data_IF_090767541331
#
_entry.id   IF_090767541331
#
_cell.length_a   1.000
_cell.length_b   1.000
_cell.length_c   1.000
_cell.angle_alpha   90.00
_cell.angle_beta   90.00
_cell.angle_gamma   90.00
#
_symmetry.space_group_name_H-M   'P 1'
#
loop_
_entity.id
_entity.type
_entity.pdbx_description
1 polymer ?
#
# COMPACT_ATOMS: atom_id res chain seq x y z
N UNK A 1 9.18 -21.41 -19.60
CA UNK A 1 8.47 -21.75 -18.34
C UNK A 1 9.59 -23.20 -18.08
N UNK A 2 10.34 -23.42 -16.72
CA UNK A 2 11.22 -24.11 -16.63
C UNK A 2 9.96 -25.38 -16.22
N UNK A 3 10.33 -26.63 -16.82
CA UNK A 3 9.56 -27.92 -16.53
C UNK A 3 9.81 -28.60 -15.11
N UNK A 4 9.30 -28.78 -14.14
CA UNK A 4 9.62 -29.32 -12.95
C UNK A 4 8.80 -30.73 -12.99
N UNK A 5 9.14 -31.95 -12.83
CA UNK A 5 8.85 -33.23 -12.98
C UNK A 5 8.09 -33.62 -11.88
N UNK A 6 8.28 -32.47 -10.64
CA UNK A 6 7.10 -32.88 -9.50
C UNK A 6 5.63 -31.96 -9.83
N UNK A 7 5.75 -31.42 -11.36
CA UNK A 7 4.47 -31.01 -12.13
C UNK A 7 3.74 -31.94 -13.06
N UNK A 8 3.97 -32.99 -13.00
CA UNK A 8 3.71 -33.89 -14.11
C UNK A 8 2.60 -34.63 -13.81
N UNK A 9 1.51 -34.65 -14.52
CA UNK A 9 0.26 -35.39 -14.36
C UNK A 9 0.54 -36.80 -14.51
N UNK A 10 -0.62 -37.57 -14.40
CA UNK A 10 -1.31 -38.79 -14.73
C UNK A 10 -1.03 -39.17 -16.12
N UNK A 11 -1.53 -37.70 -16.85
CA UNK A 11 -1.57 -37.81 -18.25
C UNK A 11 -0.23 -37.75 -19.01
N UNK A 12 0.79 -37.71 -18.59
CA UNK A 12 2.05 -37.21 -18.90
C UNK A 12 2.76 -35.99 -19.27
N UNK A 13 0.97 -35.27 -19.39
CA UNK A 13 1.07 -33.90 -19.59
C UNK A 13 2.11 -32.53 -18.05
N UNK A 14 2.68 -31.57 -18.39
CA UNK A 14 2.94 -30.80 -17.08
C UNK A 14 1.90 -29.49 -16.60
N UNK A 15 1.81 -29.30 -15.57
CA UNK A 15 1.23 -27.99 -15.61
C UNK A 15 1.47 -26.77 -15.09
N UNK A 16 1.07 -26.20 -14.85
CA UNK A 16 1.86 -24.74 -14.46
C UNK A 16 1.24 -24.40 -12.47
N UNK A 17 2.09 -24.30 -12.10
CA UNK A 17 1.93 -24.08 -10.43
C UNK A 17 1.38 -23.25 -10.18
N UNK A 18 2.13 -21.89 -10.18
CA UNK A 18 2.29 -20.96 -10.63
C UNK A 18 0.55 -20.19 -11.44
N UNK A 19 0.11 -20.54 -12.17
CA UNK A 19 -1.23 -20.71 -12.87
C UNK A 19 -2.65 -20.91 -11.88
N UNK A 20 -2.25 -21.71 -10.80
CA UNK A 20 -3.65 -22.76 -10.44
C UNK A 20 -4.37 -21.84 -10.00
N UNK A 21 -4.40 -20.22 -9.57
CA UNK A 21 -5.14 -19.70 -8.70
C UNK A 21 -6.39 -19.12 -10.38
N UNK A 22 -5.72 -19.60 -11.23
CA UNK A 22 -6.79 -19.15 -12.67
C UNK A 22 -7.70 -20.42 -13.53
N UNK A 23 -7.33 -21.42 -12.64
CA UNK A 23 -7.50 -22.16 -13.27
C UNK A 23 -6.01 -23.32 -13.98
N UNK A 24 -6.34 -24.90 -13.92
CA UNK A 24 -5.23 -25.79 -14.56
C UNK A 24 -4.68 -25.27 -16.17
N UNK A 25 -3.35 -25.18 -16.32
CA UNK A 25 -3.00 -24.37 -17.45
C UNK A 25 -2.30 -25.46 -18.10
N UNK A 26 -2.34 -26.61 -18.77
CA UNK A 26 -1.39 -27.76 -18.87
C UNK A 26 -0.30 -27.20 -20.09
N UNK A 27 0.72 -27.91 -20.96
CA UNK A 27 1.89 -28.01 -21.26
C UNK A 27 1.05 -27.83 -22.19
N UNK A 28 0.00 -28.59 -22.64
CA UNK A 28 -0.34 -28.57 -24.51
C UNK A 28 -1.67 -27.37 -24.51
N UNK A 29 -2.00 -26.59 -23.65
CA UNK A 29 -2.61 -25.88 -23.91
C UNK A 29 -2.28 -24.70 -25.05
N UNK A 30 -3.01 -24.22 -26.00
CA UNK A 30 -2.80 -23.28 -26.62
C UNK A 30 -2.87 -21.70 -25.75
N UNK A 31 -2.41 -20.76 -25.77
CA UNK A 31 -2.43 -19.22 -25.98
C UNK A 31 -2.51 -18.59 -26.77
N UNK A 32 -3.82 -18.35 -27.44
CA UNK A 32 -4.44 -17.30 -28.40
C UNK A 32 -3.70 -15.52 -27.63
N UNK A 33 -3.16 -15.08 -29.16
CA UNK A 33 -3.12 -13.50 -28.56
C UNK A 33 -3.37 -13.02 -29.80
N UNK A 34 -4.17 -11.60 -29.40
CA UNK A 34 -4.92 -11.02 -30.61
C UNK A 34 -4.42 -9.73 -30.22
N UNK A 35 -3.57 -8.81 -31.53
CA UNK A 35 -3.80 -7.44 -31.26
C UNK A 35 -4.72 -6.79 -31.06
N UNK A 36 -4.34 -5.97 -29.34
CA UNK A 36 -5.54 -4.70 -29.08
C UNK A 36 -5.67 -3.62 -30.17
N UNK A 37 -7.15 -3.56 -29.97
CA UNK A 37 -7.11 -2.54 -30.78
C UNK A 37 -7.00 -1.49 -30.11
N UNK A 38 -6.81 -0.01 -30.25
CA UNK A 38 -6.72 1.64 -29.75
C UNK A 38 -8.13 1.92 -29.36
N UNK A 39 -8.37 2.22 -28.12
CA UNK A 39 -9.36 2.98 -27.82
C UNK A 39 -9.51 4.34 -28.35
N UNK A 40 -10.93 4.77 -28.46
CA UNK A 40 -11.37 6.33 -28.51
C UNK A 40 -10.34 7.25 -27.95
N UNK A 41 -9.88 8.16 -28.62
CA UNK A 41 -8.50 9.36 -28.13
C UNK A 41 -9.68 10.05 -28.08
N UNK A 42 -9.47 10.60 -27.05
CA UNK A 42 -10.10 11.86 -26.01
C UNK A 42 -9.98 12.51 -24.83
N UNK A 43 -10.27 13.48 -24.16
CA UNK A 43 -10.47 14.00 -23.26
C UNK A 43 -10.75 13.71 -22.31
N UNK A 44 -10.49 12.55 -21.36
CA UNK A 44 -11.60 11.91 -20.21
C UNK A 44 -11.26 12.80 -18.80
N UNK A 45 -10.38 13.71 -18.47
CA UNK A 45 -10.02 13.97 -17.02
C UNK A 45 -10.93 15.51 -16.82
N UNK A 46 -11.92 14.78 -15.66
CA UNK A 46 -12.91 15.30 -14.98
C UNK A 46 -12.48 16.47 -13.78
N UNK A 47 -11.06 15.50 -13.49
CA UNK A 47 -10.53 16.82 -12.16
C UNK A 47 -9.93 18.00 -11.60
N UNK A 48 -10.70 18.80 -11.41
CA UNK A 48 -10.66 20.35 -10.71
C UNK A 48 -9.95 20.52 -9.73
N UNK A 49 -9.11 19.56 -9.42
CA UNK A 49 -8.16 20.29 -7.93
C UNK A 49 -7.08 20.69 -8.39
N UNK A 50 -6.16 21.13 -7.72
CA UNK A 50 -4.86 21.91 -8.11
C UNK A 50 -4.18 20.84 -7.31
N UNK A 51 -2.46 20.83 -8.10
CA UNK A 51 -1.67 19.91 -7.75
C UNK A 51 -0.93 21.06 -6.97
N UNK A 52 -0.35 20.71 -5.21
CA UNK A 52 0.87 21.57 -4.71
C UNK A 52 1.77 21.63 -6.18
N UNK A 53 2.65 22.98 -5.73
CA UNK A 53 4.16 22.58 -6.67
C UNK A 53 4.80 21.77 -6.85
N UNK A 54 5.11 20.94 -5.54
CA UNK A 54 6.18 19.81 -5.73
C UNK A 54 5.00 18.35 -5.75
N UNK A 55 4.44 18.29 -6.39
CA UNK A 55 3.28 17.06 -6.89
C UNK A 55 3.27 18.04 -8.14
N UNK A 56 3.59 18.57 -8.82
CA UNK A 56 2.94 19.56 -10.06
C UNK A 56 4.41 18.74 -10.81
N UNK A 57 5.75 19.28 -10.16
CA UNK A 57 6.89 19.00 -10.66
C UNK A 57 7.14 17.62 -10.75
N UNK A 58 6.30 16.54 -9.83
CA UNK A 58 6.85 14.69 -10.08
C UNK A 58 5.98 14.59 -11.47
N UNK A 59 4.57 15.14 -11.24
CA UNK A 59 3.66 14.55 -12.48
C UNK A 59 4.47 14.74 -13.74
N UNK A 60 5.06 16.43 -13.79
CA UNK A 60 5.52 16.88 -15.04
C UNK A 60 6.95 15.91 -15.59
N UNK A 61 7.87 15.33 -15.08
CA UNK A 61 8.63 14.49 -14.91
C UNK A 61 8.33 13.10 -14.98
N UNK A 62 7.36 12.68 -14.57
CA UNK A 62 6.50 11.10 -14.90
C UNK A 62 6.01 11.40 -16.39
N UNK A 63 5.50 12.29 -17.08
CA UNK A 63 4.97 13.28 -18.39
C UNK A 63 6.49 12.65 -19.11
N UNK A 64 7.32 13.43 -19.12
CA UNK A 64 8.82 13.57 -19.58
C UNK A 64 9.34 12.04 -19.91
N UNK A 65 9.40 11.57 -18.50
CA UNK A 65 10.01 10.33 -18.67
C UNK A 65 9.21 9.33 -19.54
N UNK A 66 7.76 9.51 -19.38
CA UNK A 66 7.32 8.43 -20.36
C UNK A 66 7.43 8.99 -21.80
N UNK A 67 7.18 10.28 -22.17
CA UNK A 67 7.23 10.65 -23.72
C UNK A 67 9.05 10.65 -24.01
N UNK A 68 9.67 10.18 -23.13
CA UNK A 68 11.05 9.30 -23.40
C UNK A 68 11.49 8.15 -23.35
N UNK A 69 10.69 7.63 -23.36
CA UNK A 69 10.17 5.79 -23.43
C UNK A 69 11.10 5.50 -22.14
N UNK A 70 11.70 6.04 -20.91
CA UNK A 70 11.50 5.73 -20.00
C UNK A 70 10.87 5.15 -18.64
N UNK A 71 11.21 4.34 -17.65
CA UNK A 71 10.30 3.28 -16.69
C UNK A 71 10.75 4.82 -15.78
N UNK A 72 9.62 4.73 -14.49
CA UNK A 72 9.82 5.39 -13.38
C UNK A 72 9.68 4.96 -12.13
N UNK A 73 10.42 5.38 -11.23
CA UNK A 73 10.03 4.94 -9.67
C UNK A 73 10.01 6.71 -8.76
N UNK A 74 8.46 6.69 -8.63
CA UNK A 74 7.99 7.49 -7.59
C UNK A 74 8.14 7.31 -6.02
N UNK A 75 9.55 7.54 -5.90
CA UNK A 75 9.16 7.51 -3.89
C UNK A 75 9.02 8.52 -3.43
N UNK A 76 7.57 8.27 -3.19
CA UNK A 76 7.24 9.46 -2.69
C UNK A 76 5.98 9.15 -1.17
N UNK A 77 6.42 9.95 0.27
CA UNK A 77 5.85 9.62 1.74
C UNK A 77 5.07 9.35 1.60
N UNK A 78 4.15 9.03 2.99
CA UNK A 78 2.86 8.60 3.41
C UNK A 78 2.17 10.16 2.79
N UNK A 79 0.98 10.12 2.46
CA UNK A 79 -0.08 11.06 2.78
C UNK A 79 0.55 12.42 1.96
N UNK A 80 2.00 12.28 0.55
CA UNK A 80 1.96 13.27 -0.45
C UNK A 80 0.94 13.72 -1.81
N UNK A 81 -0.01 12.62 -1.53
CA UNK A 81 -1.12 12.62 -2.46
C UNK A 81 -0.77 11.79 -4.43
N UNK A 82 -0.57 10.13 -4.22
CA UNK A 82 0.32 10.02 -4.89
C UNK A 82 -0.14 9.45 -6.18
N UNK A 83 -1.45 9.71 -5.85
CA UNK A 83 -3.06 9.42 -7.20
C UNK A 83 -2.80 10.38 -7.70
N UNK A 84 -2.80 11.51 -7.51
CA UNK A 84 -3.14 12.74 -8.21
C UNK A 84 -1.99 13.08 -9.30
N UNK A 85 -0.99 12.87 -8.67
CA UNK A 85 0.56 13.13 -9.71
C UNK A 85 0.21 12.49 -11.03
N UNK A 86 -0.54 11.31 -11.00
CA UNK A 86 0.01 10.19 -11.80
C UNK A 86 -1.30 10.94 -13.30
N UNK A 87 -2.38 11.92 -12.33
CA UNK A 87 -3.51 12.19 -13.49
C UNK A 87 -3.25 12.49 -14.79
N UNK A 88 -2.00 13.94 -14.94
CA UNK A 88 -1.77 13.98 -16.06
C UNK A 88 -0.99 12.97 -17.04
N UNK A 89 -0.36 12.37 -16.41
CA UNK A 89 0.16 10.62 -17.06
C UNK A 89 -1.03 10.05 -17.39
N UNK A 90 -2.07 9.96 -17.03
CA UNK A 90 -3.28 8.83 -17.06
C UNK A 90 -3.83 9.70 -18.63
N UNK A 91 -4.13 10.80 -18.16
CA UNK A 91 -4.66 11.45 -19.49
C UNK A 91 -4.04 11.35 -20.73
N UNK A 92 -2.48 12.25 -20.39
CA UNK A 92 -2.00 11.47 -21.78
C UNK A 92 -1.97 10.56 -22.59
N UNK A 93 -2.32 8.94 -21.97
CA UNK A 93 -1.91 7.82 -22.75
C UNK A 93 -3.55 8.10 -23.14
N UNK A 94 -4.52 7.94 -22.47
CA UNK A 94 -6.15 8.16 -23.22
C UNK A 94 -6.50 9.37 -24.06
N UNK A 95 -5.36 10.50 -24.48
CA UNK A 95 -5.75 10.90 -25.62
C UNK A 95 -4.95 10.81 -26.73
N UNK A 96 -4.26 9.93 -26.69
CA UNK A 96 -3.85 8.62 -27.61
C UNK A 96 -4.32 7.69 -27.85
N UNK A 97 -5.25 6.92 -27.02
CA UNK A 97 -6.47 6.06 -27.29
C UNK A 97 -5.30 4.63 -26.87
N UNK A 98 -4.53 5.16 -25.88
CA UNK A 98 -3.84 3.69 -25.15
C UNK A 98 -4.72 3.56 -24.08
N UNK A 99 -3.80 2.05 -23.93
CA UNK A 99 -4.60 1.08 -22.64
C UNK A 99 -3.59 1.08 -21.58
N UNK A 100 -4.30 1.43 -20.41
CA UNK A 100 -3.60 1.60 -18.73
C UNK A 100 -4.08 0.47 -17.96
N UNK A 101 -2.90 0.33 -17.04
CA UNK A 101 -3.29 -0.51 -16.10
C UNK A 101 -2.93 -0.08 -14.66
N UNK A 102 -3.91 0.41 -13.83
CA UNK A 102 -2.97 0.66 -12.34
C UNK A 102 -3.40 -0.50 -11.17
N UNK A 103 -1.74 -1.05 -11.20
CA UNK A 103 -2.06 -2.13 -10.36
C UNK A 103 -1.63 -1.81 -9.00
N UNK A 104 -2.46 -2.79 -8.07
CA UNK A 104 -2.30 -2.63 -6.53
C UNK A 104 -2.51 -4.11 -5.68
N UNK A 105 -1.13 -4.11 -4.55
CA UNK A 105 -1.29 -5.78 -4.17
C UNK A 105 -2.69 -5.93 -2.98
N UNK A 106 -3.45 -5.14 -3.19
CA UNK A 106 -4.68 -5.04 -2.08
C UNK A 106 -5.60 -5.09 -2.90
N UNK A 107 -6.65 -5.42 -2.73
CA UNK A 107 -7.81 -5.59 -3.11
C UNK A 107 -9.10 -3.99 -2.20
N UNK A 108 -8.77 -4.05 -1.13
CA UNK A 108 -9.15 -2.96 -0.59
C UNK A 108 -8.44 -1.40 -1.27
N UNK A 109 -7.53 -1.56 -1.62
CA UNK A 109 -6.82 -0.54 -2.50
C UNK A 109 -7.14 -0.39 -3.67
N UNK A 110 -7.43 -1.45 -4.56
CA UNK A 110 -8.13 -1.58 -5.83
C UNK A 110 -9.49 -0.59 -6.17
N UNK A 111 -10.19 -1.69 -4.53
CA UNK A 111 -11.51 -0.71 -4.82
C UNK A 111 -11.83 1.07 -4.60
N UNK A 112 -10.97 1.54 -3.65
CA UNK A 112 -10.76 2.64 -3.23
C UNK A 112 -10.56 3.18 -4.54
N UNK A 113 -9.36 3.03 -5.27
CA UNK A 113 -8.61 3.51 -6.46
C UNK A 113 -9.37 3.53 -7.43
N UNK A 114 -10.16 2.76 -7.46
CA UNK A 114 -11.08 2.53 -8.81
C UNK A 114 -12.81 3.76 -8.29
N UNK A 115 -13.06 3.92 -7.53
CA UNK A 115 -13.93 4.54 -7.00
C UNK A 115 -13.58 5.61 -7.02
N UNK A 116 -12.10 6.20 -6.70
CA UNK A 116 -11.46 7.91 -7.36
C UNK A 116 -10.98 8.47 -8.85
N UNK A 117 -10.75 6.98 -9.48
CA UNK A 117 -10.07 6.88 -11.02
C UNK A 117 -11.73 7.36 -11.19
N UNK A 118 -12.88 6.52 -11.14
CA UNK A 118 -14.15 6.84 -11.72
C UNK A 118 -15.00 8.24 -11.46
N UNK A 119 -14.84 8.62 -10.26
CA UNK A 119 -15.42 10.18 -10.16
C UNK A 119 -13.81 10.82 -10.99
N UNK A 120 -13.13 10.98 -11.09
CA UNK A 120 -12.43 11.92 -11.72
C UNK A 120 -11.81 11.86 -13.21
N UNK A 121 -12.60 10.59 -13.74
CA UNK A 121 -12.18 10.37 -15.29
C UNK A 121 -13.87 10.08 -15.67
N UNK A 122 -14.26 10.54 -17.01
CA UNK A 122 -15.29 10.39 -17.70
C UNK A 122 -15.53 8.91 -18.63
N UNK A 123 -14.32 8.45 -18.87
CA UNK A 123 -14.17 6.90 -19.42
C UNK A 123 -14.36 5.62 -18.78
N UNK A 124 -15.13 4.75 -19.08
CA UNK A 124 -15.23 3.78 -18.32
C UNK A 124 -13.95 2.69 -17.67
N UNK A 125 -14.05 2.51 -16.29
CA UNK A 125 -13.17 1.30 -15.98
C UNK A 125 -13.63 0.30 -15.75
N UNK A 126 -12.69 -0.36 -15.74
CA UNK A 126 -12.87 -2.32 -15.06
C UNK A 126 -12.11 -2.33 -13.90
N UNK A 127 -12.56 -2.15 -12.97
CA UNK A 127 -12.45 -3.07 -11.40
C UNK A 127 -11.88 -4.81 -11.76
N UNK A 128 -10.88 -5.49 -11.00
CA UNK A 128 -10.37 -6.79 -11.69
C UNK A 128 -9.50 -7.60 -9.86
N UNK A 129 -10.55 -8.06 -9.94
CA UNK A 129 -9.53 -8.90 -8.39
C UNK A 129 -10.58 -10.51 -8.23
N UNK A 130 -10.28 -11.45 -7.03
CA UNK A 130 -10.61 -12.63 -7.47
C UNK A 130 -12.24 -12.65 -7.44
N UNK A 131 -12.93 -11.80 -6.88
CA UNK A 131 -14.09 -11.50 -6.58
C UNK A 131 -15.11 -10.45 -7.15
N UNK A 132 -14.10 -10.03 -8.52
CA UNK A 132 -14.97 -8.94 -9.52
C UNK A 132 -15.87 -9.37 -10.36
N UNK A 133 -16.41 -8.40 -10.94
CA UNK A 133 -17.68 -8.92 -12.12
C UNK A 133 -16.90 -9.38 -13.14
N UNK A 134 -17.51 -9.62 -14.12
CA UNK A 134 -16.84 -10.18 -15.49
C UNK A 134 -16.24 -9.02 -16.42
N UNK A 135 -15.05 -9.53 -16.86
CA UNK A 135 -14.18 -8.49 -17.69
C UNK A 135 -14.71 -8.15 -18.79
N UNK A 136 -14.52 -6.29 -18.48
CA UNK A 136 -14.99 -5.70 -19.99
C UNK A 136 -13.78 -4.79 -20.09
N UNK A 137 -13.83 -4.82 -21.88
CA UNK A 137 -12.49 -3.99 -22.38
C UNK A 137 -13.05 -3.06 -21.75
N UNK A 138 -12.07 -1.60 -20.81
CA UNK A 138 -12.29 -0.77 -21.06
C UNK A 138 -10.70 -0.10 -20.88
N UNK A 139 -10.84 1.39 -21.28
CA UNK A 139 -9.55 2.07 -21.44
C UNK A 139 -8.71 2.23 -20.14
N UNK A 140 -9.12 1.82 -19.27
CA UNK A 140 -8.70 2.18 -17.99
C UNK A 140 -8.93 0.51 -17.20
N UNK A 141 -7.55 -0.38 -16.70
CA UNK A 141 -7.81 -1.01 -15.92
C UNK A 141 -7.20 -0.61 -14.35
N UNK A 142 -8.01 -1.02 -13.20
CA UNK A 142 -7.51 -1.51 -12.08
C UNK A 142 -7.82 -2.80 -11.45
N UNK A 143 -6.35 -3.51 -10.92
CA UNK A 143 -6.41 -4.45 -10.76
C UNK A 143 -5.53 -4.88 -9.88
N UNK A 144 -5.70 -5.87 -9.03
CA UNK A 144 -4.55 -6.68 -7.92
C UNK A 144 -3.92 -7.26 -8.97
N UNK A 145 -2.22 -7.13 -8.56
CA UNK A 145 -1.28 -7.59 -9.46
C UNK A 145 -1.15 -8.69 -10.02
N UNK A 146 -1.84 -9.96 -9.25
CA UNK A 146 -2.25 -11.39 -9.75
C UNK A 146 -2.92 -11.07 -10.96
N UNK A 147 -3.74 -10.18 -11.39
CA UNK A 147 -4.88 -9.91 -12.28
C UNK A 147 -3.55 -9.75 -13.85
N UNK A 148 -2.67 -9.35 -13.40
CA UNK A 148 -1.69 -9.29 -14.47
C UNK A 148 -1.09 -10.22 -15.05
N UNK A 149 -1.69 -11.76 -14.74
CA UNK A 149 -1.01 -12.73 -15.19
C UNK A 149 -2.13 -12.84 -16.20
N UNK A 150 -3.36 -12.12 -16.52
CA UNK A 150 -4.19 -12.36 -17.89
C UNK A 150 -4.00 -11.65 -19.07
N UNK A 151 -3.25 -10.85 -18.94
CA UNK A 151 -3.00 -10.02 -19.77
C UNK A 151 -1.31 -10.73 -20.33
N UNK A 152 -1.34 -9.95 -21.86
CA UNK A 152 -0.39 -10.43 -22.75
C UNK A 152 0.07 -9.61 -23.84
N UNK A 153 1.12 -8.24 -23.18
CA UNK A 153 0.99 -7.13 -24.52
C UNK A 153 0.36 -6.19 -24.61
N UNK A 154 -0.72 -5.78 -23.56
CA UNK A 154 -1.37 -5.17 -23.39
C UNK A 154 -1.96 -3.75 -23.39
N UNK A 155 -0.94 -3.46 -22.28
CA UNK A 155 -0.77 -2.00 -21.68
C UNK A 155 0.23 -0.85 -22.44
N UNK A 156 -0.18 0.06 -22.81
CA UNK A 156 0.35 0.74 -23.25
C UNK A 156 1.60 1.22 -21.72
N UNK A 157 0.57 1.45 -20.77
CA UNK A 157 0.90 2.15 -19.33
C UNK A 157 0.56 1.02 -18.07
N UNK A 158 1.57 0.84 -17.41
CA UNK A 158 1.27 0.45 -16.14
C UNK A 158 1.87 1.29 -14.67
N UNK A 159 1.07 1.56 -14.22
CA UNK A 159 1.48 1.91 -12.47
C UNK A 159 0.98 1.07 -11.74
N UNK A 160 2.01 0.78 -10.95
CA UNK A 160 2.18 -0.08 -9.55
C UNK A 160 2.23 0.82 -8.63
N UNK A 161 0.95 0.63 -7.94
CA UNK A 161 1.06 1.12 -6.47
C UNK A 161 1.62 0.45 -5.10
N UNK A 162 2.15 0.95 -4.54
CA UNK A 162 2.49 -0.04 -3.28
C UNK A 162 3.48 -0.97 -3.94
N UNK A 163 4.68 -0.92 -4.87
CA UNK A 163 5.86 -2.16 -5.02
C UNK A 163 6.31 -2.29 -4.50
N UNK A 164 6.53 -2.05 -3.18
CA UNK A 164 7.30 -2.52 -1.63
C UNK A 164 6.00 -4.06 -1.11
N UNK A 165 5.13 -3.66 -1.40
CA UNK A 165 3.71 -4.61 -0.39
C UNK A 165 3.92 -5.80 -1.07
N UNK A 166 3.73 -7.09 0.24
CA UNK A 166 3.53 -8.61 -0.41
C UNK A 166 1.86 -8.54 -0.93
N UNK A 167 1.76 -9.24 -2.11
CA UNK A 167 2.65 -10.57 -2.68
C UNK A 167 3.63 -9.66 -4.03
N UNK A 168 3.48 -8.51 -4.44
CA UNK A 168 4.11 -8.32 -4.95
C UNK A 168 5.84 -8.32 -5.33
N UNK A 169 6.40 -7.48 -3.82
CA UNK A 169 7.39 -7.66 -3.57
C UNK A 169 8.26 -9.02 -3.88
N UNK A 170 9.05 -9.23 -4.04
CA UNK A 170 10.27 -10.47 -3.95
C UNK A 170 9.27 -11.73 -4.90
N UNK A 171 8.60 -11.30 -5.59
CA UNK A 171 7.66 -12.28 -6.61
C UNK A 171 8.28 -12.48 -7.90
N UNK A 172 8.98 -13.29 -8.02
CA UNK A 172 9.31 -13.20 -9.86
C UNK A 172 8.35 -13.76 -10.69
N UNK A 173 7.05 -14.55 -10.03
CA UNK A 173 6.28 -14.69 -10.92
C UNK A 173 5.10 -13.36 -11.53
N UNK A 174 4.78 -12.54 -10.56
CA UNK A 174 4.02 -11.40 -10.25
C UNK A 174 5.12 -10.50 -11.65
N UNK A 175 6.69 -10.31 -11.00
CA UNK A 175 7.47 -9.23 -11.75
C UNK A 175 7.27 -9.66 -13.46
N UNK A 176 7.64 -10.76 -13.80
CA UNK A 176 7.03 -11.18 -14.95
C UNK A 176 5.97 -11.53 -15.56
N UNK A 177 4.64 -11.15 -14.93
CA UNK A 177 3.51 -11.14 -15.27
C UNK A 177 3.22 -9.61 -15.65
N UNK A 178 3.73 -8.43 -14.96
CA UNK A 178 4.03 -7.39 -15.03
C UNK A 178 4.64 -7.25 -16.34
N UNK A 179 5.74 -7.66 -16.91
CA UNK A 179 6.73 -7.48 -18.06
C UNK A 179 6.11 -8.00 -19.14
N UNK A 180 5.23 -9.14 -19.21
CA UNK A 180 4.38 -10.18 -20.01
C UNK A 180 2.72 -9.23 -20.74
N UNK A 181 2.44 -8.24 -19.44
CA UNK A 181 1.28 -7.57 -19.98
C UNK A 181 1.88 -6.02 -20.51
N UNK A 182 2.72 -5.90 -21.00
CA UNK A 182 3.49 -4.72 -20.93
C UNK A 182 3.41 -4.31 -22.49
N UNK A 183 2.90 -3.65 -23.42
CA UNK A 183 2.94 -3.61 -24.48
C UNK A 183 4.30 -3.78 -24.85
N UNK A 184 4.56 -3.93 -26.31
CA UNK A 184 6.14 -3.65 -26.87
C UNK A 184 6.85 -2.40 -26.48
N UNK A 185 5.63 -1.07 -26.87
CA UNK A 185 6.08 0.42 -26.44
C UNK A 185 5.66 1.14 -24.77
N UNK A 186 5.04 -0.10 -24.15
CA UNK A 186 4.49 0.73 -23.09
C UNK A 186 6.06 0.71 -21.97
N UNK A 187 5.64 1.45 -20.48
CA UNK A 187 5.87 1.76 -19.99
C UNK A 187 5.72 1.32 -18.35
N UNK A 188 6.43 1.56 -17.20
CA UNK A 188 5.80 1.04 -16.14
C UNK A 188 6.40 1.98 -15.22
N UNK A 189 5.26 2.75 -14.51
CA UNK A 189 5.69 3.28 -13.05
C UNK A 189 5.45 2.90 -11.86
N UNK A 190 6.27 2.73 -10.87
CA UNK A 190 6.16 2.49 -9.84
C UNK A 190 5.81 3.66 -8.91
N UNK A 191 5.19 3.44 -8.01
CA UNK A 191 5.06 4.36 -6.84
C UNK A 191 5.34 3.59 -5.63
N UNK A 192 5.65 4.19 -4.54
CA UNK A 192 6.29 3.37 -3.28
C UNK A 192 6.43 4.59 -2.30
N UNK A 193 5.93 4.11 -1.00
CA UNK A 193 6.54 5.21 0.28
C UNK A 193 8.07 4.23 0.65
N UNK A 194 8.04 3.13 0.36
CA UNK A 194 9.88 3.05 0.77
C UNK A 194 10.07 2.13 -0.57
N UNK A 195 11.16 2.40 -1.21
CA UNK A 195 12.13 1.54 -1.87
C UNK A 195 12.47 0.34 -1.47
N UNK A 196 12.37 -0.37 -2.46
CA UNK A 196 12.70 -2.10 -2.46
C UNK A 196 14.40 -1.57 -3.01
N UNK A 197 15.64 -2.71 -2.05
CA UNK A 197 16.60 -2.81 -2.80
C UNK A 197 16.96 -2.92 -4.66
N UNK A 198 16.19 -4.11 -5.11
CA UNK A 198 15.84 -3.94 -6.49
C UNK A 198 15.71 -2.63 -7.10
N UNK A 199 14.94 -2.11 -6.91
CA UNK A 199 14.45 -0.70 -7.54
C UNK A 199 15.43 0.19 -7.43
N UNK A 200 15.94 0.29 -6.06
CA UNK A 200 17.51 1.38 -6.09
C UNK A 200 18.47 1.03 -6.61
N UNK A 201 18.74 -0.22 -7.11
CA UNK A 201 19.90 -0.59 -8.16
C UNK A 201 18.72 -0.27 -9.49
N UNK A 202 18.37 -0.98 -9.76
CA UNK A 202 18.01 -0.21 -11.06
C UNK A 202 17.76 1.28 -11.67
N UNK A 203 17.23 1.70 -10.59
CA UNK A 203 17.95 3.48 -10.69
C UNK A 203 19.27 4.00 -10.68
N UNK A 204 19.99 3.74 -10.27
CA UNK A 204 21.31 3.40 -9.93
C UNK A 204 22.09 3.05 -11.01
N UNK A 205 21.60 1.86 -11.70
CA UNK A 205 21.88 1.06 -13.21
C UNK A 205 21.26 2.44 -14.63
N UNK A 206 20.36 3.44 -14.17
CA UNK A 206 19.78 4.08 -15.06
C UNK A 206 18.63 3.19 -16.04
N UNK A 207 18.46 2.21 -15.56
CA UNK A 207 17.06 1.14 -15.74
C UNK A 207 15.92 1.73 -15.40
N UNK A 208 15.83 2.50 -14.72
CA UNK A 208 14.69 3.52 -14.23
C UNK A 208 15.18 4.78 -13.56
N UNK A 209 13.94 5.88 -14.03
CA UNK A 209 14.37 7.11 -13.72
C UNK A 209 13.77 7.34 -12.25
N UNK A 210 14.47 7.68 -11.24
CA UNK A 210 13.86 8.10 -9.58
C UNK A 210 13.31 9.38 -9.97
N UNK A 211 12.39 9.54 -8.84
CA UNK A 211 11.33 10.70 -8.03
C UNK A 211 11.13 10.82 -7.27
N UNK A 212 11.56 11.39 -5.98
CA UNK A 212 11.83 11.84 -4.80
C UNK A 212 10.59 12.89 -4.05
N UNK A 213 9.66 12.75 -3.71
CA UNK A 213 9.13 13.42 -3.02
C UNK A 213 8.76 13.16 -1.46
N UNK A 214 9.18 14.01 -1.13
CA UNK A 214 10.05 14.07 0.44
C UNK A 214 8.55 14.98 1.11
N UNK A 215 7.53 15.46 0.68
CA UNK A 215 6.90 16.17 1.56
C UNK A 215 5.82 15.97 1.34
N UNK A 216 4.54 15.46 2.37
CA UNK A 216 3.50 15.36 2.43
C UNK A 216 2.42 16.86 1.76
N UNK A 217 1.36 16.66 1.29
CA UNK A 217 0.35 17.55 0.71
C UNK A 217 -0.03 18.40 1.17
N UNK A 218 -0.24 18.95 2.99
CA UNK A 218 -0.09 19.70 3.29
C UNK A 218 1.12 20.24 4.03
N UNK A 219 2.08 20.19 3.54
CA UNK A 219 3.70 20.79 3.55
C UNK A 219 4.11 20.49 5.16
N UNK A 220 3.63 19.78 6.42
CA UNK A 220 4.03 19.31 7.38
C UNK A 220 4.90 17.68 7.65
N UNK A 221 6.07 17.82 7.84
CA UNK A 221 7.18 16.71 8.30
C UNK A 221 6.21 15.51 9.13
N UNK A 222 6.85 14.31 8.33
CA UNK A 222 6.60 13.30 9.11
C UNK A 222 6.61 12.67 10.38
N UNK A 223 6.02 12.18 11.06
CA UNK A 223 6.31 12.28 12.83
C UNK A 223 7.36 11.35 13.33
N UNK A 224 8.49 11.18 14.02
CA UNK A 224 8.96 10.44 14.65
C UNK A 224 8.90 9.31 15.44
N UNK A 225 9.08 8.60 15.49
CA UNK A 225 8.63 7.26 16.08
C UNK A 225 9.33 7.41 17.90
N UNK A 226 9.03 7.55 18.60
CA UNK A 226 9.47 7.42 20.26
C UNK A 226 9.61 6.48 20.48
N UNK A 227 10.66 5.63 20.86
CA UNK A 227 10.83 4.10 21.24
C UNK A 227 10.35 3.90 22.98
N UNK A 228 10.24 3.38 23.37
CA UNK A 228 9.28 2.61 24.56
C UNK A 228 10.37 1.37 25.01
N UNK A 229 11.29 1.46 26.13
CA UNK A 229 11.01 0.05 26.34
C UNK A 229 10.61 -0.36 27.80
N UNK A 230 9.89 -1.70 27.36
CA UNK A 230 9.63 -2.53 28.66
C UNK A 230 9.94 -3.46 28.28
N UNK A 231 10.30 -3.95 29.76
CA UNK A 231 10.71 -5.53 29.63
C UNK A 231 10.20 -6.35 30.14
N UNK A 232 10.11 -7.58 29.50
CA UNK A 232 9.03 -8.90 29.45
C UNK A 232 7.83 -8.50 29.00
N UNK A 233 7.75 -7.62 28.44
CA UNK A 233 6.44 -7.27 27.73
C UNK A 233 5.63 -8.52 27.25
N UNK A 234 6.42 -9.21 26.30
CA UNK A 234 5.45 -10.57 26.17
C UNK A 234 4.98 -11.35 27.33
N UNK A 235 5.82 -11.67 28.34
CA UNK A 235 5.32 -12.18 29.47
C UNK A 235 4.52 -11.56 30.47
N UNK A 236 4.58 -10.09 30.10
CA UNK A 236 3.51 -9.42 31.04
C UNK A 236 2.22 -9.50 30.35
N UNK A 237 1.76 -9.56 29.39
CA UNK A 237 0.52 -9.60 28.38
C UNK A 237 -0.02 -11.00 28.28
N UNK A 238 1.29 -11.61 28.41
CA UNK A 238 0.68 -13.59 27.96
C UNK A 238 -0.37 -13.32 30.23
N UNK A 239 0.54 -13.09 30.96
CA UNK A 239 -0.02 -13.09 32.48
C UNK A 239 -0.79 -12.35 32.40
N UNK A 240 -1.78 -11.72 31.73
CA UNK A 240 -3.15 -10.57 32.02
C UNK A 240 -2.90 -9.22 32.53
N UNK A 241 -0.99 -8.82 32.43
CA UNK A 241 -1.07 -7.93 33.40
C UNK A 241 -0.44 -6.85 32.29
N UNK A 242 -1.03 -5.46 32.49
CA UNK A 242 -0.84 -4.23 31.59
C UNK A 242 0.46 -3.60 32.11
N UNK A 243 1.31 -3.68 31.44
CA UNK A 243 2.70 -2.56 31.97
C UNK A 243 1.81 -0.90 32.05
N UNK A 244 2.98 -0.77 33.20
CA UNK A 244 2.82 0.43 34.46
C UNK A 244 2.69 1.51 32.85
N UNK A 245 4.56 1.25 32.52
CA UNK A 245 4.46 2.84 31.34
C UNK A 245 3.62 2.51 30.12
N UNK A 246 2.97 1.62 29.63
CA UNK A 246 1.83 1.45 28.62
C UNK A 246 0.50 2.01 29.16
N UNK A 247 0.33 1.48 30.59
CA UNK A 247 -0.93 2.09 31.02
C UNK A 247 -0.70 3.54 31.59
N UNK A 248 0.36 4.08 31.42
CA UNK A 248 0.54 5.67 32.13
C UNK A 248 0.29 6.47 30.73
N UNK A 249 0.82 5.44 29.21
CA UNK A 249 0.80 6.42 27.83
C UNK A 249 -0.19 6.32 27.35
N UNK A 250 -1.72 5.45 27.85
CA UNK A 250 -2.71 5.42 27.15
C UNK A 250 -3.12 6.02 27.97
N UNK A 251 -3.32 6.39 29.44
CA UNK A 251 -4.31 7.77 30.42
C UNK A 251 -3.91 8.93 29.64
N UNK A 252 -2.40 9.23 29.40
CA UNK A 252 -2.05 10.40 29.20
C UNK A 252 -2.50 10.72 27.73
N UNK A 253 -2.32 9.62 26.56
CA UNK A 253 -3.05 9.69 25.53
C UNK A 253 -4.86 9.95 25.09
N UNK A 254 -5.38 9.31 26.13
CA UNK A 254 -7.34 9.62 26.13
C UNK A 254 -7.24 11.09 26.94
N UNK A 255 -6.34 11.74 27.54
CA UNK A 255 -6.57 12.57 27.94
C UNK A 255 -6.87 13.61 26.87
N UNK A 256 -6.20 13.38 25.12
CA UNK A 256 -6.51 14.40 24.40
C UNK A 256 -7.58 13.99 23.45
N UNK A 257 -8.21 12.87 23.73
CA UNK A 257 -9.89 12.46 23.24
C UNK A 257 -9.11 12.70 21.51
N UNK A 258 -8.19 12.35 21.24
CA UNK A 258 -8.00 11.55 19.69
C UNK A 258 -8.01 9.83 19.57
N UNK A 259 -8.96 9.81 18.45
CA UNK A 259 -8.59 8.65 18.28
C UNK A 259 -7.55 7.97 18.49
N UNK A 260 -7.37 6.76 18.79
CA UNK A 260 -6.09 5.48 19.00
C UNK A 260 -5.94 4.21 17.92
N UNK A 261 -5.03 4.09 17.32
CA UNK A 261 -4.80 2.88 16.41
C UNK A 261 -3.66 2.33 17.36
N UNK A 262 -3.63 1.22 17.64
CA UNK A 262 -2.95 0.29 18.26
C UNK A 262 -2.29 -0.89 17.67
N UNK A 263 -1.43 -1.41 17.33
CA UNK A 263 -0.96 -2.33 16.40
C UNK A 263 -0.45 -3.66 17.56
N UNK A 264 -0.85 -4.46 16.54
CA UNK A 264 -0.52 -5.60 17.34
C UNK A 264 0.26 -6.72 16.15
N UNK A 265 1.64 -7.56 16.43
CA UNK A 265 2.08 -8.52 15.43
C UNK A 265 1.21 -9.45 15.35
N UNK A 266 0.06 -10.37 16.29
CA UNK A 266 -0.12 -11.51 16.38
C UNK A 266 -1.64 -11.28 17.00
N UNK A 267 -2.67 -11.94 16.07
CA UNK A 267 -3.99 -11.68 15.91
C UNK A 267 -4.32 -12.18 17.95
N UNK A 268 -4.43 -13.57 18.07
CA UNK A 268 -4.56 -13.76 19.53
C UNK A 268 -3.72 -12.63 20.41
N UNK A 269 -2.46 -12.56 20.44
CA UNK A 269 -1.89 -11.21 21.62
C UNK A 269 -3.23 -10.09 21.22
N UNK A 270 -3.19 -9.61 20.54
CA UNK A 270 -4.05 -8.35 20.25
C UNK A 270 -5.68 -8.47 20.77
N UNK A 271 -6.08 -10.20 20.59
CA UNK A 271 -7.31 -10.32 21.40
C UNK A 271 -7.69 -10.00 22.73
N UNK A 272 -6.43 -10.56 23.28
CA UNK A 272 -6.31 -10.59 25.02
C UNK A 272 -5.71 -8.79 25.45
N UNK A 273 -5.08 -8.56 24.63
CA UNK A 273 -4.76 -6.79 24.99
C UNK A 273 -6.03 -6.06 24.58
N UNK A 274 -6.96 -6.37 23.53
CA UNK A 274 -8.15 -5.71 24.09
C UNK A 274 -9.23 -5.92 25.35
N UNK A 275 -9.20 -7.48 25.50
CA UNK A 275 -9.75 -7.26 27.28
C UNK A 275 -8.95 -6.96 28.26
N UNK A 276 -8.07 -6.88 28.04
CA UNK A 276 -7.20 -5.99 29.04
C UNK A 276 -7.44 -4.68 29.36
N UNK A 277 -7.24 -3.96 27.95
CA UNK A 277 -8.05 -3.07 27.95
C UNK A 277 -8.92 -2.17 28.41
N UNK A 278 -10.36 -2.88 27.75
CA UNK A 278 -11.45 -3.17 28.34
C UNK A 278 -11.78 -3.34 29.83
N UNK A 279 -10.93 -4.05 30.51
CA UNK A 279 -11.23 -3.84 32.09
C UNK A 279 -10.68 -2.74 32.75
N UNK A 280 -9.55 -2.04 31.81
CA UNK A 280 -8.46 -0.74 32.61
C UNK A 280 -9.60 0.13 32.24
N UNK A 281 -9.83 0.45 31.37
CA UNK A 281 -10.89 1.76 30.69
C UNK A 281 -11.72 1.38 30.18
N UNK A 282 -12.96 1.22 31.36
CA UNK A 282 -14.33 0.77 31.14
C UNK A 282 -15.29 1.72 30.15
N UNK A 283 -14.80 2.98 30.28
CA UNK A 283 -16.02 4.59 29.72
C UNK A 283 -15.22 4.28 28.45
N UNK A 284 -13.75 3.80 27.88
CA UNK A 284 -13.50 3.84 26.22
C UNK A 284 -14.28 2.93 25.42
N UNK A 285 -14.91 2.82 24.30
CA UNK A 285 -15.30 2.27 23.43
C UNK A 285 -13.65 1.42 22.29
N UNK A 286 -13.83 0.00 22.80
CA UNK A 286 -12.35 -0.24 22.57
C UNK A 286 -12.86 -1.62 21.23
N UNK A 287 -12.43 -1.53 19.89
CA UNK A 287 -12.52 -2.65 19.45
C UNK A 287 -11.14 -2.99 18.82
N UNK A 288 -11.20 -4.47 18.27
CA UNK A 288 -10.36 -5.41 17.65
C UNK A 288 -10.60 -5.40 16.15
N UNK A 289 -9.66 -5.89 15.19
CA UNK A 289 -10.08 -5.64 13.77
C UNK A 289 -8.41 -6.53 13.61
N UNK A 290 -9.02 -7.79 12.28
CA UNK A 290 -7.57 -8.12 11.87
C UNK A 290 -8.34 -8.73 10.31
N UNK A 291 -8.01 -9.93 9.71
CA UNK A 291 -7.66 -10.27 8.56
C UNK A 291 -9.08 -11.38 8.87
N UNK A 292 -9.23 -12.22 10.04
CA UNK A 292 -10.46 -12.93 10.43
C UNK A 292 -11.48 -12.29 10.94
N UNK A 293 -11.58 -10.84 10.80
CA UNK A 293 -12.60 -9.89 11.92
C UNK A 293 -13.74 -10.52 10.38
N UNK A 294 -15.37 -10.32 10.81
CA UNK A 294 -16.27 -10.81 9.63
C UNK A 294 -16.82 -9.23 9.69
N UNK A 295 -17.10 -8.35 10.23
CA UNK A 295 -17.39 -6.54 10.48
C UNK A 295 -16.35 -6.14 10.28
N UNK A 296 -15.56 -6.44 9.80
CA UNK A 296 -13.72 -5.05 9.16
C UNK A 296 -14.57 -4.03 8.81
N UNK A 297 -15.49 -3.80 7.72
CA UNK A 297 -15.88 -3.05 7.08
C UNK A 297 -16.24 -1.87 8.11
N UNK A 298 -17.84 -2.18 8.68
CA UNK A 298 -18.18 -1.50 10.11
C UNK A 298 -17.00 -1.21 10.84
N UNK A 299 -16.68 -1.90 11.58
CA UNK A 299 -15.16 -1.46 12.32
C UNK A 299 -14.45 -0.32 11.87
N UNK A 300 -14.14 -0.34 10.82
CA UNK A 300 -13.19 0.55 10.40
C UNK A 300 -14.11 1.92 9.91
N UNK A 301 -15.32 2.03 9.59
CA UNK A 301 -16.12 2.89 9.20
C UNK A 301 -16.62 3.53 11.24
N UNK A 302 -16.80 3.18 12.07
CA UNK A 302 -17.56 3.25 13.29
C UNK A 302 -16.17 4.13 14.31
N UNK A 303 -14.57 3.39 13.51
CA UNK A 303 -13.15 4.18 13.94
C UNK A 303 -12.75 5.74 13.54
N UNK A 304 -13.66 5.46 12.27
CA UNK A 304 -13.63 6.71 11.59
C UNK A 304 -14.75 7.54 11.88
N UNK A 305 -15.83 7.62 12.47
CA UNK A 305 -17.01 8.45 12.83
C UNK A 305 -16.24 8.48 14.30
N UNK A 306 -15.46 8.21 14.73
CA UNK A 306 -15.18 8.11 16.38
C UNK A 306 -15.91 7.76 17.37
N UNK A 307 -16.84 6.61 16.84
CA UNK A 307 -18.00 5.72 17.97
C UNK A 307 -16.84 4.80 18.99
N UNK A 308 -15.64 4.56 17.87
CA UNK A 308 -14.77 3.77 18.38
C UNK A 308 -13.43 4.49 18.66
N UNK A 309 -13.43 4.66 20.18
CA UNK A 309 -11.86 5.44 20.67
C UNK A 309 -11.02 4.49 20.75
N UNK A 310 -10.63 3.91 21.01
CA UNK A 310 -9.45 2.87 20.43
C UNK A 310 -9.55 1.48 19.82
N UNK A 311 -8.82 1.80 18.76
CA UNK A 311 -9.04 0.53 17.60
C UNK A 311 -7.61 -0.59 17.68
N UNK A 312 -7.41 -1.94 18.21
CA UNK A 312 -6.62 -2.41 18.42
C UNK A 312 -6.61 -3.21 16.84
N UNK A 313 -5.47 -3.32 16.19
CA UNK A 313 -5.27 -3.84 14.50
C UNK A 313 -4.29 -5.02 14.07
N UNK A 314 -3.97 -5.98 13.75
CA UNK A 314 -3.06 -6.63 12.88
C UNK A 314 -2.07 -5.51 12.08
N UNK A 315 -1.20 -5.87 11.20
CA UNK A 315 -0.72 -5.40 10.42
C UNK A 315 -2.09 -4.91 9.18
N UNK A 316 -3.40 -5.58 9.12
CA UNK A 316 -3.68 -5.37 7.99
C UNK A 316 -4.24 -3.76 7.65
N UNK A 317 -4.14 -3.00 9.08
CA UNK A 317 -4.46 -1.30 8.51
C UNK A 317 -2.97 -0.67 8.58
N UNK A 318 -2.31 -1.46 7.80
CA UNK A 318 -0.86 -0.60 7.72
C UNK A 318 -1.24 0.36 6.55
N UNK A 319 -1.46 0.00 5.56
CA UNK A 319 -2.20 0.29 4.36
C UNK A 319 -3.93 0.70 3.97
N UNK A 320 -3.94 1.30 3.15
CA UNK A 320 -5.35 0.91 2.16
C UNK A 320 -6.22 1.77 3.10
N UNK A 321 -5.91 2.75 4.17
CA UNK A 321 -7.37 3.47 5.07
C UNK A 321 -6.94 4.47 5.49
N UNK A 322 -7.60 5.53 5.65
CA UNK A 322 -6.86 6.56 6.41
C UNK A 322 -7.96 6.80 7.58
N UNK A 323 -6.98 7.47 8.75
CA UNK A 323 -8.27 7.87 9.98
C UNK A 323 -7.55 9.52 10.36
N UNK A 324 -8.55 10.81 10.19
CA UNK A 324 -7.99 12.00 10.34
C UNK A 324 -7.55 11.91 12.04
N UNK A 325 -6.57 12.37 12.47
CA UNK A 325 -6.11 13.02 13.65
C UNK A 325 -6.10 12.00 14.32
N UNK A 326 -5.37 10.99 14.20
CA UNK A 326 -5.32 9.43 14.88
C UNK A 326 -3.76 9.79 15.71
N UNK A 327 -3.88 9.29 17.30
CA UNK A 327 -2.65 8.47 17.28
C UNK A 327 -2.24 7.23 16.99
N UNK A 328 -0.61 6.59 17.44
CA UNK A 328 -0.08 5.38 17.06
C UNK A 328 0.55 4.59 18.04
N UNK A 329 0.16 3.72 18.36
CA UNK A 329 1.27 2.91 19.53
C UNK A 329 1.75 1.46 18.96
N UNK A 330 2.71 1.12 18.47
CA UNK A 330 3.39 -0.31 17.99
C UNK A 330 3.63 -0.84 19.23
N UNK A 331 3.01 -2.12 19.66
CA UNK A 331 2.96 -3.30 20.87
C UNK A 331 4.01 -3.96 20.14
N UNK A 332 5.13 -4.26 21.03
CA UNK A 332 6.51 -5.73 20.40
C UNK A 332 6.96 -4.64 19.29
N UNK A 333 7.40 -3.55 18.90
CA UNK A 333 7.53 -3.26 17.43
C UNK A 333 8.95 -3.84 17.06
N UNK A 334 9.55 -4.46 17.79
CA UNK A 334 10.70 -5.01 18.01
C UNK A 334 9.97 -6.81 17.23
N UNK A 335 9.05 -7.32 17.27
CA UNK A 335 8.57 -8.27 16.89
C UNK A 335 9.01 -8.45 15.20
N UNK A 336 9.25 -9.70 14.86
CA UNK A 336 9.62 -10.02 13.61
C UNK A 336 8.73 -9.69 12.11
N UNK A 337 7.11 -9.90 12.50
CA UNK A 337 6.65 -9.21 11.84
C UNK A 337 6.73 -7.82 11.02
N UNK A 338 7.25 -7.11 11.95
CA UNK A 338 7.48 -6.00 11.68
C UNK A 338 8.87 -5.73 10.45
N UNK A 339 8.56 -5.22 9.71
CA UNK A 339 9.91 -4.96 9.22
C UNK A 339 9.80 -3.55 8.70
N UNK A 340 10.90 -2.97 8.00
CA UNK A 340 10.94 -0.94 8.01
C UNK A 340 9.94 -0.51 7.23
N UNK A 341 9.47 -1.30 6.08
CA UNK A 341 8.52 -0.73 5.38
C UNK A 341 7.45 -0.81 6.15
N UNK A 342 6.83 -1.63 6.95
CA UNK A 342 5.57 -1.84 7.93
C UNK A 342 5.68 -0.91 8.59
N UNK A 343 6.89 -0.75 9.14
CA UNK A 343 6.94 0.55 10.75
C UNK A 343 6.57 2.01 9.98
N UNK A 344 7.40 1.99 8.73
CA UNK A 344 7.36 3.64 8.10
C UNK A 344 5.52 3.73 7.30
N UNK A 345 4.95 2.79 7.18
CA UNK A 345 3.85 2.80 6.99
C UNK A 345 2.97 3.32 8.12
N UNK A 346 2.87 2.20 9.02
CA UNK A 346 2.65 2.47 10.27
C UNK A 346 2.79 4.20 10.94
N UNK A 347 3.93 4.42 11.08
CA UNK A 347 4.39 5.71 11.75
C UNK A 347 3.52 6.86 10.82
N UNK A 348 3.32 6.61 8.58
CA UNK A 348 2.51 7.62 8.62
C UNK A 348 1.30 7.48 8.29
N UNK A 349 0.48 6.84 9.60
CA UNK A 349 -0.78 7.16 9.74
C UNK A 349 -0.84 8.32 10.74
N UNK A 350 0.09 8.98 11.28
CA UNK A 350 0.34 10.14 12.41
C UNK A 350 0.17 11.06 11.65
N UNK A 351 -0.74 12.15 11.61
CA UNK A 351 -0.49 13.50 11.64
C UNK A 351 -0.44 13.81 9.91
N UNK A 352 -1.82 12.84 9.54
CA UNK A 352 -2.19 13.11 8.04
C UNK A 352 -3.00 14.17 7.63
N UNK A 353 -3.86 14.64 8.58
CA UNK A 353 -4.97 15.62 8.42
C UNK A 353 -4.14 16.70 8.86
N UNK A 354 -4.97 17.75 7.60
CA UNK A 354 -4.31 19.28 8.09
C UNK A 354 -4.58 19.88 9.27
N UNK A 355 -5.70 19.60 9.61
CA UNK A 355 -5.93 20.39 10.74
C UNK A 355 -5.20 19.42 12.44
N UNK A 356 -4.62 18.45 12.13
CA UNK A 356 -3.80 17.51 13.15
C UNK A 356 -2.45 17.46 12.61
N UNK A 357 -1.88 17.80 11.58
CA UNK A 357 -0.28 17.42 11.77
C UNK A 357 0.79 16.63 12.00
N UNK A 358 0.27 17.15 13.43
CA UNK A 358 0.96 15.87 15.01
C UNK A 358 0.32 14.76 15.23
N UNK A 359 0.94 14.27 16.29
CA UNK A 359 0.26 13.40 17.03
C UNK A 359 1.17 12.45 17.68
N UNK A 360 0.57 11.57 19.05
CA UNK A 360 2.02 10.50 19.53
C UNK A 360 2.30 8.98 18.31
N UNK A 361 3.31 8.64 18.42
CA UNK A 361 3.41 7.77 17.58
C UNK A 361 4.56 7.24 18.62
N UNK A 362 4.47 5.57 19.35
CA UNK A 362 5.14 5.29 20.20
C UNK A 362 5.42 3.94 19.50
N UNK A 363 6.61 3.19 20.10
CA UNK A 363 6.65 1.81 19.89
C UNK A 363 7.56 1.60 21.02
N UNK A 364 6.52 0.57 21.40
CA UNK A 364 7.32 -0.05 22.61
C UNK A 364 7.79 -1.60 22.31
N UNK A 365 8.58 -1.84 22.75
CA UNK A 365 9.53 -3.17 22.45
C UNK A 365 10.22 -3.48 23.75
N UNK A 366 10.55 -4.80 23.30
CA UNK A 366 11.87 -5.54 24.53
C UNK A 366 13.27 -5.35 24.30
N UNK A 367 13.67 -4.92 23.19
CA UNK A 367 14.89 -4.26 22.57
C UNK A 367 14.63 -3.50 21.00
N UNK A 368 15.39 -2.96 20.59
CA UNK A 368 15.27 -2.29 19.68
C UNK A 368 15.67 -3.21 18.08
N UNK A 369 14.64 -3.40 17.25
CA UNK A 369 15.53 -4.26 16.24
C UNK A 369 15.88 -3.21 15.18
N UNK A 370 16.75 -4.35 13.94
CA UNK A 370 17.00 -3.34 13.24
C UNK A 370 15.86 -2.90 12.10
N UNK A 371 14.68 -3.12 11.98
CA UNK A 371 13.80 -2.50 11.39
C UNK A 371 13.63 -1.06 11.89
N UNK A 372 13.18 -1.05 13.35
CA UNK A 372 13.13 0.23 13.91
C UNK A 372 13.59 1.39 13.62
N UNK A 373 14.83 1.11 13.59
CA UNK A 373 16.54 2.02 13.20
C UNK A 373 16.16 2.34 12.40
N UNK A 374 16.38 1.36 10.85
CA UNK A 374 15.86 1.70 9.36
C UNK A 374 14.43 2.47 9.08
N UNK A 375 13.40 2.35 10.02
CA UNK A 375 12.53 2.92 10.14
C UNK A 375 12.62 4.38 10.05
N UNK A 376 12.99 4.60 11.50
CA UNK A 376 13.49 6.31 12.04
C UNK A 376 14.47 6.81 11.08
N UNK A 377 15.07 6.12 10.75
CA UNK A 377 16.58 6.85 10.03
C UNK A 377 16.38 6.95 8.42
N UNK A 378 14.79 6.32 7.87
CA UNK A 378 14.30 6.71 6.52
C UNK A 378 13.33 7.92 6.84
N UNK A 379 12.81 8.09 8.13
CA UNK A 379 11.65 9.39 7.93
C UNK A 379 12.50 10.37 8.46
N UNK A 380 13.75 10.44 9.39
CA UNK A 380 14.82 11.38 9.62
C UNK A 380 15.31 12.04 8.32
N UNK A 381 15.34 10.93 7.04
CA UNK A 381 16.24 11.08 5.93
C UNK A 381 15.21 12.16 5.31
N UNK A 382 14.06 11.83 5.20
CA UNK A 382 12.69 12.33 4.43
C UNK A 382 12.34 13.63 5.25
N UNK A 383 12.42 13.41 6.07
CA UNK A 383 12.13 15.11 6.71
C UNK A 383 13.34 16.35 6.32
N UNK A 384 14.40 15.25 6.36
CA UNK A 384 16.04 16.67 5.79
C UNK A 384 15.49 16.38 4.75
N UNK A 385 15.46 15.92 3.62
CA UNK A 385 15.54 16.46 1.93
C UNK A 385 14.04 17.27 2.00
N UNK A 386 12.89 17.33 2.60
CA UNK A 386 11.88 18.16 1.93
C UNK A 386 12.26 19.55 3.18
N UNK A 387 12.59 19.49 4.38
CA UNK A 387 13.03 21.08 5.12
C UNK A 387 14.37 20.96 5.69
N UNK A 388 15.51 20.30 5.14
CA UNK A 388 16.29 20.60 5.62
C UNK A 388 17.55 21.49 4.62
#
# INVERSE_FOLDING_TARGET
MKIDLNNKLPSGKYYCRECLIFGRNESDDFLYFFDSLPFEAGTYLKWQGQLTQYQEAVSQQLLKHFKNNQRSLVHAVTGAGKTEMIYQLIAYVLEKGGWLCLACPRVDVCIKLEKRISRDFSCSVTLMHAHSESYQRNPIIIATTHQLLKFYRAFDLIIIDEVDAFPFVNNKMLNQALENALAPSGKIVYLTATSTKKLDKDVKNGRCQGITLARRFHNNPLVLPEFQLVLSLSEKLKRHKLPRNIKKQLKQQRLSKHPLLIFFPIIEDGQLFQDLLTTHFPDEQIAFVSSESEERAELIESFRNKEISILISTTILERGVTFPGVDVFVILANHRLYNASSLIQIAGRVGRSIERPEGKLLFFHEGISVAMIKAKSEIIKMNKIAYG
#
